data_IF_681292353962
#
_entry.id   IF_681292353962
#
_cell.length_a   1.000
_cell.length_b   1.000
_cell.length_c   1.000
_cell.angle_alpha   90.00
_cell.angle_beta   90.00
_cell.angle_gamma   90.00
#
_symmetry.space_group_name_H-M   'P 1'
#
loop_
_entity.id
_entity.type
_entity.pdbx_description
1 polymer ?
#
# COMPACT_ATOMS: atom_id res chain seq x y z
N UNK A 1 0.25 -11.37 -3.54
CA UNK A 1 1.07 -10.18 -3.04
C UNK A 1 1.05 -9.14 -4.26
N UNK A 2 -0.43 -8.27 -3.60
CA UNK A 2 -0.89 -7.30 -4.86
C UNK A 2 -0.46 -6.41 -4.16
N UNK A 3 0.30 -5.87 -5.80
CA UNK A 3 0.86 -4.59 -6.22
C UNK A 3 -0.18 -3.77 -6.35
N UNK A 4 -0.64 -2.82 -5.85
CA UNK A 4 -1.10 -1.98 -6.23
C UNK A 4 -0.44 -0.54 -7.21
N UNK A 5 -0.15 -1.12 -8.74
CA UNK A 5 0.17 0.19 -9.22
C UNK A 5 -0.27 1.78 -9.40
N UNK A 6 0.64 2.25 -9.12
CA UNK A 6 0.18 3.86 -9.80
C UNK A 6 -0.34 4.80 -8.73
N UNK A 7 -0.06 4.96 -7.45
CA UNK A 7 -1.16 6.63 -7.34
C UNK A 7 -0.14 7.35 -7.33
N UNK A 8 -0.40 8.54 -8.22
CA UNK A 8 -0.14 9.59 -8.80
C UNK A 8 -0.44 10.74 -7.04
N UNK A 9 1.18 10.98 -6.72
CA UNK A 9 0.48 12.02 -5.31
C UNK A 9 0.84 13.39 -5.85
N UNK A 10 -0.61 13.95 -5.88
CA UNK A 10 -0.57 15.53 -6.48
C UNK A 10 -0.16 16.03 -5.29
N UNK A 11 0.58 17.42 -5.36
CA UNK A 11 1.23 18.08 -4.75
C UNK A 11 0.45 19.10 -4.40
N UNK A 12 -0.51 19.92 -2.98
CA UNK A 12 -1.33 20.81 -3.19
C UNK A 12 -0.76 22.06 -3.06
N UNK A 13 1.12 21.89 -3.11
CA UNK A 13 1.54 23.14 -3.41
C UNK A 13 2.87 22.86 -3.86
N UNK A 14 3.31 23.25 -4.67
CA UNK A 14 4.62 23.50 -6.08
C UNK A 14 5.32 24.39 -4.77
N UNK A 15 6.59 23.01 -4.54
CA UNK A 15 7.39 23.73 -4.12
C UNK A 15 8.74 24.95 -5.10
N UNK A 16 8.82 25.71 -4.24
CA UNK A 16 9.27 26.90 -4.81
C UNK A 16 11.34 26.51 -5.29
N UNK A 17 11.78 26.75 -6.37
CA UNK A 17 12.97 26.86 -6.39
C UNK A 17 13.80 27.08 -5.19
N UNK A 18 14.76 26.27 -4.85
CA UNK A 18 15.55 26.55 -3.36
C UNK A 18 14.91 25.30 -2.37
N UNK A 19 13.55 25.02 -1.99
CA UNK A 19 13.18 23.81 -1.34
C UNK A 19 13.20 22.88 -1.66
N UNK A 20 13.75 21.83 -1.07
CA UNK A 20 13.74 20.38 -0.71
C UNK A 20 12.63 19.56 -1.19
N UNK A 21 12.16 19.15 -1.93
CA UNK A 21 10.95 18.69 -2.36
C UNK A 21 10.62 17.20 -0.99
N UNK A 22 9.98 17.21 -0.21
CA UNK A 22 9.68 16.90 0.89
C UNK A 22 8.20 15.86 0.57
N UNK A 23 8.19 14.47 0.53
CA UNK A 23 6.66 14.12 0.01
C UNK A 23 6.80 13.22 1.30
N UNK A 24 5.05 13.95 2.23
CA UNK A 24 4.83 12.96 3.01
C UNK A 24 4.10 11.52 2.52
N UNK A 25 4.47 10.79 2.64
CA UNK A 25 4.38 9.09 1.82
C UNK A 25 3.00 9.03 3.24
N UNK A 26 1.74 9.39 2.66
CA UNK A 26 0.36 9.24 3.65
C UNK A 26 -0.63 8.56 3.08
N UNK A 27 -0.57 7.45 2.95
CA UNK A 27 -1.99 6.98 3.12
C UNK A 27 -1.91 6.29 4.99
N UNK A 28 -3.33 6.59 5.42
CA UNK A 28 -3.19 5.46 6.66
C UNK A 28 -2.94 4.06 6.77
N UNK A 29 -2.45 3.75 5.38
CA UNK A 29 -2.35 1.79 5.43
C UNK A 29 -0.96 1.56 4.77
N UNK A 30 -0.05 2.60 4.83
CA UNK A 30 0.97 2.05 3.98
C UNK A 30 1.55 0.82 4.68
N UNK A 31 2.32 0.19 3.59
CA UNK A 31 3.05 -1.16 4.65
C UNK A 31 4.80 -0.56 4.14
N UNK A 32 4.71 -0.81 2.45
CA UNK A 32 6.45 -0.84 2.57
C UNK A 32 6.50 -0.09 1.14
N UNK A 33 7.78 1.03 1.14
CA UNK A 33 7.92 1.66 -0.28
C UNK A 33 8.40 0.90 -1.07
N UNK A 34 8.06 0.63 -2.28
CA UNK A 34 8.72 -0.05 -3.53
C UNK A 34 9.31 1.08 -4.70
N UNK A 35 9.21 1.46 -5.66
CA UNK A 35 10.49 1.65 -6.80
C UNK A 35 9.81 2.87 -6.44
N UNK A 36 10.73 4.50 -6.49
CA UNK A 36 10.57 5.48 -6.52
C UNK A 36 11.19 6.21 -8.47
N UNK A 37 10.51 6.59 -8.87
CA UNK A 37 11.04 7.11 -10.24
C UNK A 37 10.39 8.74 -10.85
N UNK A 38 11.44 9.12 -11.32
CA UNK A 38 11.17 10.07 -12.00
C UNK A 38 11.19 10.41 -13.36
N UNK A 39 10.12 11.46 -13.91
CA UNK A 39 9.49 11.14 -15.34
C UNK A 39 9.43 12.53 -15.07
N UNK A 40 9.99 13.43 -16.19
CA UNK A 40 10.00 15.10 -16.74
C UNK A 40 9.63 14.24 -18.49
N UNK A 41 8.74 15.34 -19.17
CA UNK A 41 8.68 14.87 -20.81
C UNK A 41 9.54 15.03 -21.49
N UNK A 42 10.63 15.83 -21.37
CA UNK A 42 11.98 15.94 -21.85
C UNK A 42 12.97 14.73 -21.59
N UNK A 43 13.35 13.74 -20.08
CA UNK A 43 14.39 13.19 -19.87
C UNK A 43 13.37 11.72 -20.26
N UNK A 44 14.54 11.00 -20.24
CA UNK A 44 13.97 8.98 -19.92
C UNK A 44 13.42 9.13 -18.41
N UNK A 45 12.74 8.36 -17.80
CA UNK A 45 12.52 7.90 -17.13
C UNK A 45 13.41 7.73 -16.00
N UNK A 46 13.74 7.93 -14.89
CA UNK A 46 15.19 7.92 -14.55
C UNK A 46 14.36 6.82 -12.43
N UNK A 47 15.15 6.12 -12.70
CA UNK A 47 15.23 5.79 -11.02
C UNK A 47 15.66 6.67 -9.68
N UNK A 48 15.09 6.88 -8.90
CA UNK A 48 15.80 7.11 -7.55
C UNK A 48 16.54 6.41 -6.55
N UNK A 49 17.84 6.65 -6.45
CA UNK A 49 18.53 5.91 -5.82
C UNK A 49 18.40 6.26 -4.26
N UNK A 50 18.29 5.00 -3.71
CA UNK A 50 17.82 5.53 -2.03
C UNK A 50 19.43 5.37 -1.63
N UNK A 51 19.41 6.39 -0.78
CA UNK A 51 20.51 6.44 0.62
C UNK A 51 20.32 7.32 1.78
N UNK A 52 21.26 6.52 2.60
CA UNK A 52 21.21 6.98 3.85
C UNK A 52 21.65 8.47 4.15
N UNK A 53 21.15 9.08 5.60
CA UNK A 53 21.72 10.02 5.94
C UNK A 53 22.81 10.51 6.05
N UNK A 54 23.74 9.48 6.52
CA UNK A 54 25.30 9.43 6.25
C UNK A 54 25.57 9.78 5.22
N UNK A 55 25.75 9.32 3.77
CA UNK A 55 26.41 8.91 2.70
C UNK A 55 26.15 10.60 2.13
N UNK A 56 24.64 11.58 2.34
CA UNK A 56 24.37 12.47 1.91
C UNK A 56 25.15 13.36 1.93
N UNK A 57 25.61 13.75 3.24
CA UNK A 57 27.21 14.50 3.29
C UNK A 57 28.17 14.42 2.27
N UNK A 58 28.88 13.37 2.65
CA UNK A 58 29.31 13.04 1.32
C UNK A 58 29.03 13.25 0.06
N UNK A 59 28.46 12.47 -0.33
CA UNK A 59 27.72 13.20 -1.91
C UNK A 59 27.70 14.60 -2.12
N UNK A 60 27.34 15.18 -1.03
CA UNK A 60 26.80 16.73 -1.20
C UNK A 60 27.94 17.75 -1.17
N UNK A 61 29.15 17.15 -0.53
CA UNK A 61 30.24 17.58 -0.68
C UNK A 61 31.20 18.08 -1.64
N UNK A 62 31.16 16.91 -2.82
CA UNK A 62 31.38 17.10 -3.81
C UNK A 62 30.59 17.46 -5.32
N UNK A 63 31.41 17.89 -6.19
CA UNK A 63 30.78 18.29 -7.07
C UNK A 63 30.50 17.10 -8.04
N UNK A 64 31.60 16.72 -8.08
CA UNK A 64 31.53 15.05 -8.48
C UNK A 64 30.48 14.05 -8.60
N UNK A 65 30.03 14.40 -7.43
CA UNK A 65 28.86 13.24 -6.81
C UNK A 65 27.76 13.45 -6.09
N UNK A 66 27.52 14.75 -6.30
CA UNK A 66 26.12 16.08 -6.37
C UNK A 66 25.31 15.20 -6.91
N UNK A 67 24.08 15.06 -6.45
CA UNK A 67 22.88 14.66 -6.92
C UNK A 67 22.52 15.70 -8.67
N UNK A 68 22.19 14.95 -9.24
CA UNK A 68 21.52 15.80 -10.40
C UNK A 68 20.12 15.27 -11.22
N UNK A 69 19.82 16.29 -11.75
CA UNK A 69 18.67 15.34 -11.93
C UNK A 69 18.63 14.69 -13.49
N UNK A 70 19.64 14.32 -13.66
CA UNK A 70 20.20 13.00 -14.30
C UNK A 70 20.07 11.30 -13.48
N UNK A 71 20.37 12.05 -12.33
CA UNK A 71 21.03 10.99 -11.58
C UNK A 71 20.32 11.67 -9.61
N UNK A 72 19.03 11.40 -9.56
CA UNK A 72 18.34 11.89 -8.74
C UNK A 72 18.87 10.87 -7.25
N UNK A 73 18.59 11.18 -6.33
CA UNK A 73 18.63 10.55 -4.82
C UNK A 73 17.77 11.16 -3.87
N UNK A 74 17.00 9.82 -3.06
CA UNK A 74 16.11 10.00 -1.89
C UNK A 74 16.93 9.55 -0.75
N UNK A 75 16.15 10.11 0.65
CA UNK A 75 16.19 9.53 1.66
C UNK A 75 14.87 9.38 2.36
N UNK A 76 14.84 8.37 2.92
CA UNK A 76 13.29 8.03 3.57
C UNK A 76 13.47 7.88 5.29
N UNK A 77 12.98 8.64 5.50
CA UNK A 77 13.00 8.90 7.19
C UNK A 77 11.73 9.01 7.58
N UNK A 78 10.88 8.33 8.96
CA UNK A 78 9.78 9.11 9.69
C UNK A 78 8.56 9.11 8.51
N UNK A 79 8.48 8.40 7.47
CA UNK A 79 7.29 8.18 6.41
C UNK A 79 7.77 9.23 5.49
N UNK A 80 8.09 10.07 5.40
CA UNK A 80 8.92 11.17 4.53
C UNK A 80 10.26 10.60 3.84
N UNK A 81 9.63 11.28 2.29
CA UNK A 81 10.76 11.73 1.26
C UNK A 81 11.01 12.26 1.01
N UNK A 82 12.68 12.36 0.85
CA UNK A 82 13.09 14.32 0.76
C UNK A 82 14.32 13.76 -0.59
N UNK A 83 13.91 14.22 -1.44
CA UNK A 83 14.13 14.00 -2.89
C UNK A 83 15.62 15.16 -2.92
N UNK A 84 16.73 14.93 -3.74
CA UNK A 84 17.87 15.74 -4.06
C UNK A 84 17.98 15.14 -5.48
N UNK A 85 18.41 16.15 -6.34
CA UNK A 85 18.88 17.69 -6.07
C UNK A 85 17.20 18.62 -5.73
N UNK A 86 17.47 19.56 -5.59
CA UNK A 86 15.85 20.61 -4.70
C UNK A 86 15.44 20.94 -5.85
N UNK A 87 16.17 20.89 -7.14
CA UNK A 87 15.75 21.76 -8.02
C UNK A 87 14.52 20.79 -8.76
N UNK A 88 14.48 19.17 -8.14
CA UNK A 88 13.54 18.71 -8.88
C UNK A 88 12.28 18.77 -8.03
N UNK A 89 11.14 19.87 -8.45
CA UNK A 89 9.58 20.18 -7.75
C UNK A 89 8.27 19.34 -8.36
N UNK A 90 8.51 18.36 -9.20
CA UNK A 90 7.31 17.46 -9.76
C UNK A 90 7.67 15.99 -10.53
N UNK A 91 6.93 15.36 -11.26
CA UNK A 91 7.14 14.37 -11.83
C UNK A 91 7.70 12.79 -10.82
N UNK A 92 7.51 13.31 -9.83
CA UNK A 92 7.74 11.70 -9.13
C UNK A 92 6.61 11.45 -8.84
N UNK A 93 7.21 10.20 -9.09
CA UNK A 93 6.01 8.69 -9.12
C UNK A 93 6.44 7.74 -7.91
N UNK A 94 5.88 7.66 -7.16
CA UNK A 94 6.34 6.27 -6.24
C UNK A 94 5.30 5.04 -6.12
N UNK A 95 5.76 3.70 -6.16
CA UNK A 95 5.25 2.60 -5.96
C UNK A 95 5.00 2.59 -4.51
N UNK A 96 4.08 1.60 -3.72
CA UNK A 96 4.11 1.08 -2.94
C UNK A 96 3.14 0.20 -2.10
N UNK A 97 3.43 -0.61 -1.31
CA UNK A 97 2.81 -1.41 -0.65
C UNK A 97 1.91 -0.95 0.21
N UNK A 98 0.42 -0.92 0.17
CA UNK A 98 -0.44 -0.80 1.38
C UNK A 98 -1.23 -2.18 2.15
N UNK A 99 -1.81 -1.49 3.40
CA UNK A 99 -1.83 -2.99 3.94
C UNK A 99 -3.59 -2.64 3.42
N UNK A 100 -4.53 -3.77 3.19
CA UNK A 100 -6.19 -3.78 2.86
C UNK A 100 -6.65 -3.25 3.59
N UNK A 101 -7.92 -2.33 2.98
CA UNK A 101 -8.95 -1.68 4.33
C UNK A 101 -9.50 -2.46 5.12
N UNK A 102 -9.73 -2.33 6.13
CA UNK A 102 -10.74 -3.28 6.71
C UNK A 102 -12.11 -3.24 6.45
N UNK A 103 -12.47 -4.65 6.37
CA UNK A 103 -13.66 -4.73 5.78
C UNK A 103 -15.11 -4.13 6.85
N UNK A 104 -15.65 -3.85 6.05
CA UNK A 104 -17.25 -3.30 7.58
C UNK A 104 -18.11 -3.80 6.85
N UNK A 105 -19.01 -4.10 7.09
CA UNK A 105 -20.34 -4.65 6.96
C UNK A 105 -21.09 -3.72 7.91
N UNK A 106 -21.66 -2.95 6.80
CA UNK A 106 -23.16 -1.75 7.83
C UNK A 106 -24.18 -2.03 6.48
N UNK A 107 -25.09 -1.76 7.42
CA UNK A 107 -26.62 -2.49 7.30
C UNK A 107 -27.66 -0.45 7.46
N UNK A 108 -29.07 -0.62 6.58
CA UNK A 108 -29.51 0.17 6.78
C UNK A 108 -31.15 -0.19 7.36
N UNK A 109 -31.93 0.15 8.55
CA UNK A 109 -33.32 -0.30 8.72
C UNK A 109 -34.02 -0.23 7.60
N UNK A 110 -34.99 -0.72 7.12
CA UNK A 110 -35.98 -1.19 6.23
C UNK A 110 -37.32 -0.60 6.98
N UNK A 111 -38.48 -0.90 5.98
CA UNK A 111 -39.86 0.09 6.52
C UNK A 111 -40.25 -1.12 7.78
N UNK A 112 -39.92 -2.31 7.80
CA UNK A 112 -40.46 -3.41 8.73
C UNK A 112 -38.96 -3.82 9.69
N UNK A 113 -38.54 -2.78 9.52
CA UNK A 113 -37.27 -2.90 11.15
C UNK A 113 -36.06 -4.26 10.46
N UNK A 114 -36.35 -4.49 9.50
CA UNK A 114 -34.98 -5.63 9.06
C UNK A 114 -33.78 -4.59 8.08
N UNK A 115 -32.91 -5.49 8.60
CA UNK A 115 -31.56 -5.00 8.27
C UNK A 115 -31.42 -5.29 6.64
N UNK A 116 -30.74 -4.44 6.22
CA UNK A 116 -30.59 -3.95 4.95
C UNK A 116 -29.28 -3.52 4.30
N UNK A 117 -28.71 -4.39 3.59
CA UNK A 117 -27.22 -4.15 3.52
C UNK A 117 -26.85 -2.65 2.42
N UNK A 118 -26.11 -2.11 3.03
CA UNK A 118 -25.93 -1.08 2.47
C UNK A 118 -24.77 -0.89 2.02
N UNK A 119 -24.59 -1.26 0.55
CA UNK A 119 -23.57 -0.76 -0.48
C UNK A 119 -22.80 0.52 -0.18
N UNK A 120 -23.12 1.59 -0.11
CA UNK A 120 -22.42 3.00 0.04
C UNK A 120 -21.47 3.01 0.84
N UNK A 121 -21.74 2.54 2.27
CA UNK A 121 -21.23 2.61 3.02
C UNK A 121 -20.42 1.36 3.86
N UNK A 122 -20.66 0.33 3.38
CA UNK A 122 -19.79 -1.23 3.26
C UNK A 122 -18.48 -1.27 2.68
N UNK A 123 -17.53 -2.15 3.55
CA UNK A 123 -16.20 -2.39 2.60
C UNK A 123 -16.31 -3.61 2.37
N UNK A 124 -15.78 -4.25 1.32
CA UNK A 124 -15.44 -5.27 1.14
C UNK A 124 -13.73 -5.85 1.71
N UNK A 125 -13.56 -7.31 1.07
CA UNK A 125 -12.71 -7.73 1.81
C UNK A 125 -11.88 -7.11 0.04
N UNK A 126 -10.80 -6.63 0.02
CA UNK A 126 -9.74 -6.58 -0.87
C UNK A 126 -9.08 -8.06 -0.92
N UNK A 127 -9.46 -9.19 -1.50
CA UNK A 127 -8.49 -10.30 -1.44
C UNK A 127 -8.88 -10.96 -3.07
N UNK A 128 -7.97 -11.56 -3.86
CA UNK A 128 -8.56 -12.23 -4.94
C UNK A 128 -9.68 -12.92 -4.65
N UNK A 129 -9.92 -13.07 -5.60
CA UNK A 129 -11.76 -14.24 -6.01
C UNK A 129 -11.44 -15.46 -5.97
N UNK A 130 -9.94 -16.22 -5.97
CA UNK A 130 -9.73 -17.67 -5.24
C UNK A 130 -9.57 -17.81 -3.89
N UNK A 131 -9.26 -16.45 -3.15
CA UNK A 131 -9.36 -16.83 -1.56
C UNK A 131 -10.80 -16.76 -1.15
N UNK A 132 -11.97 -16.32 -1.63
CA UNK A 132 -13.46 -16.64 -1.26
C UNK A 132 -13.33 -18.18 -0.37
N UNK A 133 -13.14 -18.98 -1.08
CA UNK A 133 -13.46 -20.39 -0.41
C UNK A 133 -12.80 -20.32 0.81
N UNK A 134 -11.24 -20.18 0.83
CA UNK A 134 -10.85 -20.48 2.13
C UNK A 134 -11.69 -19.34 3.06
N UNK A 135 -11.54 -18.06 2.81
CA UNK A 135 -12.20 -16.97 3.72
C UNK A 135 -13.24 -17.41 3.83
N UNK A 136 -14.52 -17.91 3.48
CA UNK A 136 -15.91 -18.46 4.06
C UNK A 136 -15.54 -19.75 5.04
N UNK A 137 -14.87 -20.74 4.70
CA UNK A 137 -14.62 -21.52 5.38
C UNK A 137 -13.88 -20.93 7.15
N UNK A 138 -12.86 -19.78 6.83
CA UNK A 138 -12.20 -19.69 7.99
C UNK A 138 -13.14 -18.82 8.74
N UNK A 139 -14.30 -18.06 8.37
CA UNK A 139 -15.43 -17.59 9.11
C UNK A 139 -16.66 -18.16 10.04
N UNK A 140 -16.73 -19.37 9.00
CA UNK A 140 -17.61 -20.62 9.42
C UNK A 140 -17.00 -20.98 10.82
N UNK A 141 -15.29 -21.43 10.39
CA UNK A 141 -14.59 -21.86 12.07
C UNK A 141 -15.13 -20.84 13.19
N UNK A 142 -14.84 -19.87 12.87
CA UNK A 142 -14.80 -18.49 13.51
C UNK A 142 -16.57 -18.43 14.35
N UNK A 143 -17.45 -18.65 13.01
CA UNK A 143 -18.32 -18.70 14.07
C UNK A 143 -18.94 -19.58 14.61
N UNK A 144 -18.70 -21.00 14.21
CA UNK A 144 -18.75 -22.62 14.72
C UNK A 144 -18.22 -22.11 16.21
N UNK A 145 -17.06 -21.35 16.72
CA UNK A 145 -16.13 -21.45 17.94
C UNK A 145 -17.13 -20.78 18.48
N UNK A 146 -17.78 -19.38 18.14
CA UNK A 146 -18.62 -18.52 18.93
C UNK A 146 -20.22 -18.68 19.00
N UNK A 147 -20.41 -19.88 18.65
CA UNK A 147 -22.01 -20.48 18.85
C UNK A 147 -21.47 -21.76 19.45
N UNK A 148 -20.44 -22.25 19.80
CA UNK A 148 -20.50 -23.97 20.21
C UNK A 148 -20.94 -24.98 19.66
N UNK A 149 -21.19 -24.49 18.37
CA UNK A 149 -21.60 -25.80 17.11
C UNK A 149 -20.12 -26.80 17.09
N UNK A 150 -20.19 -27.75 17.48
CA UNK A 150 -18.90 -28.94 17.47
C UNK A 150 -19.34 -29.23 15.76
N UNK A 151 -20.19 -29.53 15.55
CA UNK A 151 -20.52 -29.97 13.96
C UNK A 151 -19.77 -29.11 12.79
N UNK A 152 -19.98 -27.21 13.14
CA UNK A 152 -19.50 -26.62 12.36
C UNK A 152 -18.64 -26.69 12.23
N UNK A 153 -17.39 -26.49 13.45
CA UNK A 153 -16.19 -26.62 13.48
C UNK A 153 -15.42 -27.56 12.90
N UNK A 154 -16.21 -29.19 12.95
CA UNK A 154 -15.21 -30.21 12.37
C UNK A 154 -15.25 -30.28 11.13
N UNK A 155 -16.51 -29.90 10.57
CA UNK A 155 -16.21 -29.80 8.91
C UNK A 155 -15.88 -28.92 8.34
N UNK A 156 -15.48 -27.38 9.58
CA UNK A 156 -14.93 -26.38 8.48
C UNK A 156 -13.33 -26.74 8.37
N UNK A 157 -13.05 -27.22 9.68
CA UNK A 157 -11.72 -27.59 9.98
C UNK A 157 -11.15 -28.97 9.13
N UNK A 158 -11.82 -29.96 8.75
CA UNK A 158 -11.81 -30.71 7.71
C UNK A 158 -11.51 -30.61 6.34
N UNK A 159 -11.95 -29.44 5.95
CA UNK A 159 -12.04 -28.69 4.65
C UNK A 159 -10.87 -27.49 4.54
N UNK A 160 -10.66 -27.01 5.57
CA UNK A 160 -9.15 -26.32 5.72
C UNK A 160 -8.17 -26.70 5.36
N UNK A 161 -8.14 -28.23 6.46
CA UNK A 161 -7.12 -29.26 6.18
C UNK A 161 -6.66 -29.70 4.36
N UNK A 162 -7.96 -30.10 3.74
CA UNK A 162 -8.10 -30.47 2.33
C UNK A 162 -7.47 -29.25 1.45
N UNK A 163 -8.34 -28.51 1.85
CA UNK A 163 -7.08 -27.05 0.97
C UNK A 163 -5.68 -26.81 0.88
N UNK A 164 -5.29 -27.06 2.47
CA UNK A 164 -3.90 -27.21 2.41
C UNK A 164 -3.32 -28.07 1.91
N UNK A 165 -3.52 -29.62 1.87
CA UNK A 165 -2.99 -30.58 1.26
C UNK A 165 -2.93 -30.32 -0.21
N UNK A 166 -3.62 -29.55 -0.90
CA UNK A 166 -4.05 -29.20 -2.49
C UNK A 166 -3.38 -28.13 -3.08
N UNK A 167 -2.80 -27.23 -2.13
CA UNK A 167 -1.96 -25.89 -2.65
C UNK A 167 -0.66 -26.41 -2.12
N UNK A 168 -0.49 -27.76 -1.64
CA UNK A 168 1.26 -28.01 -1.64
C UNK A 168 1.56 -29.28 -2.44
N UNK A 169 0.61 -29.55 -3.24
CA UNK A 169 1.01 -30.87 -4.08
C UNK A 169 0.88 -30.00 -5.97
#
# INVERSE_FOLDING_TARGET
QYTISGTVITFNSQPTIGQTLIVNVYPKQFYRLGQIIYTTGALPTQELQRIDRGELYHLLSSNLTSPTTTYPIYIYEQNKLTIYPDTITSGINVSYIRKPITPVWNFTLGVSNQYVYSTSTSFDFELHPAEQTELILKILLYAGVVIKDPEIIQVAAAQVQQENINQQS
#
